data_IF_740269615725
#
_entry.id   IF_740269615725
#
_cell.length_a   1.000
_cell.length_b   1.000
_cell.length_c   1.000
_cell.angle_alpha   90.00
_cell.angle_beta   90.00
_cell.angle_gamma   90.00
#
_symmetry.space_group_name_H-M   'P 1'
#
loop_
_entity.id
_entity.type
_entity.pdbx_description
1 polymer ?
#
# COMPACT_ATOMS: atom_id res chain seq x y z
N UNK A 1 -60.62 -28.94 -28.00
CA UNK A 1 -58.66 -29.47 -28.27
C UNK A 1 -58.05 -27.77 -27.79
N UNK A 2 -57.73 -28.01 -26.49
CA UNK A 2 -57.17 -26.56 -25.83
C UNK A 2 -55.47 -26.79 -25.79
N UNK A 3 -54.94 -25.93 -25.98
CA UNK A 3 -53.53 -25.93 -26.19
C UNK A 3 -53.28 -25.56 -24.52
N UNK A 4 -51.94 -26.05 -23.88
CA UNK A 4 -51.12 -25.40 -22.92
C UNK A 4 -50.02 -26.14 -22.48
N UNK A 5 -49.34 -25.91 -23.40
CA UNK A 5 -47.32 -26.58 -23.16
C UNK A 5 -46.96 -25.14 -21.50
N UNK A 6 -46.11 -25.73 -20.29
CA UNK A 6 -45.06 -25.17 -19.67
C UNK A 6 -45.30 -26.21 -18.52
N UNK A 7 -43.97 -26.16 -17.65
CA UNK A 7 -42.89 -25.64 -17.78
C UNK A 7 -41.73 -27.03 -17.66
N UNK A 8 -40.77 -27.00 -18.49
CA UNK A 8 -39.62 -28.14 -17.82
C UNK A 8 -38.60 -27.16 -16.43
N UNK A 9 -38.74 -27.83 -15.20
CA UNK A 9 -37.94 -26.88 -14.51
C UNK A 9 -36.38 -26.98 -15.00
N UNK A 10 -35.73 -25.77 -15.30
CA UNK A 10 -34.54 -25.87 -15.50
C UNK A 10 -33.35 -25.87 -14.35
N UNK A 11 -33.07 -26.89 -13.58
CA UNK A 11 -32.54 -26.87 -12.75
C UNK A 11 -31.03 -26.00 -12.99
N UNK A 12 -30.90 -24.77 -13.05
CA UNK A 12 -30.03 -24.02 -12.83
C UNK A 12 -29.39 -24.06 -11.31
N UNK A 13 -28.20 -25.07 -12.18
CA UNK A 13 -27.37 -24.83 -11.28
C UNK A 13 -26.39 -23.51 -10.64
N UNK A 14 -26.66 -23.08 -10.29
CA UNK A 14 -26.06 -21.56 -9.54
C UNK A 14 -24.57 -22.39 -8.73
N UNK A 15 -23.98 -22.30 -10.17
CA UNK A 15 -22.16 -22.22 -9.22
C UNK A 15 -21.95 -21.29 -8.78
N UNK A 16 -21.81 -22.28 -6.48
CA UNK A 16 -21.38 -21.01 -5.68
C UNK A 16 -19.68 -20.94 -6.45
N UNK A 17 -19.49 -19.26 -6.88
CA UNK A 17 -18.13 -19.23 -6.89
C UNK A 17 -17.86 -19.44 -5.17
N UNK A 18 -17.27 -19.50 -4.89
CA UNK A 18 -16.64 -19.11 -3.14
C UNK A 18 -16.03 -18.16 -3.75
N UNK A 19 -16.64 -17.22 -2.66
CA UNK A 19 -15.77 -15.77 -2.31
C UNK A 19 -14.46 -15.91 -1.47
N UNK A 20 -14.44 -16.96 -1.56
CA UNK A 20 -13.10 -16.93 0.17
C UNK A 20 -12.15 -16.88 -1.10
N UNK A 21 -11.92 -16.28 -2.52
CA UNK A 21 -10.69 -16.61 -3.13
C UNK A 21 -9.94 -14.64 -2.78
N UNK A 22 -11.00 -13.72 -3.21
CA UNK A 22 -10.56 -12.51 -2.50
C UNK A 22 -10.09 -11.78 -1.59
N UNK A 23 -10.79 -12.31 -0.53
CA UNK A 23 -10.28 -11.92 1.10
C UNK A 23 -8.89 -12.59 1.32
N UNK A 24 -8.62 -13.94 0.86
CA UNK A 24 -7.20 -14.12 1.58
C UNK A 24 -6.21 -13.56 0.22
N UNK A 25 -6.20 -12.70 -0.83
CA UNK A 25 -5.76 -11.93 -1.73
C UNK A 25 -4.00 -11.31 -1.02
N UNK A 26 -3.21 -11.66 -1.20
CA UNK A 26 -2.45 -10.88 -0.76
C UNK A 26 -1.65 -9.88 -2.01
N UNK A 27 -1.42 -8.68 -2.10
CA UNK A 27 -0.01 -8.02 -2.92
C UNK A 27 1.02 -8.54 -3.09
N UNK A 28 1.97 -8.79 -4.01
CA UNK A 28 3.11 -8.95 -4.32
C UNK A 28 4.36 -7.94 -3.26
N UNK A 29 5.08 -8.99 -2.75
CA UNK A 29 5.83 -7.88 -1.82
C UNK A 29 7.15 -7.53 -2.84
N UNK A 30 8.14 -6.36 -2.96
CA UNK A 30 8.85 -6.09 -3.54
C UNK A 30 10.51 -5.57 -2.36
N UNK A 31 11.50 -5.36 -2.42
CA UNK A 31 12.55 -5.21 -1.80
C UNK A 31 13.59 -4.03 -2.53
N UNK A 32 12.82 -3.65 -4.22
CA UNK A 32 13.28 -2.41 -4.67
C UNK A 32 12.15 -1.64 -5.59
N UNK A 33 12.65 -0.22 -5.40
CA UNK A 33 11.55 0.35 -6.30
C UNK A 33 12.23 1.31 -7.84
N UNK A 34 11.77 1.96 -8.48
CA UNK A 34 12.32 3.12 -9.10
C UNK A 34 13.04 3.83 -8.71
N UNK A 35 14.36 4.52 -8.61
CA UNK A 35 15.19 5.61 -8.53
C UNK A 35 14.27 6.84 -8.64
N UNK A 36 14.20 8.03 -8.13
CA UNK A 36 14.07 9.08 -8.13
C UNK A 36 12.61 9.47 -7.82
N UNK A 37 12.42 8.01 -6.93
CA UNK A 37 10.68 8.68 -6.34
C UNK A 37 10.34 8.95 -5.10
N UNK A 38 9.21 9.65 -5.10
CA UNK A 38 8.81 10.52 -4.13
C UNK A 38 8.27 9.70 -3.17
N UNK A 39 8.81 10.26 -1.78
CA UNK A 39 8.48 9.24 -0.25
C UNK A 39 7.47 10.35 -0.03
N UNK A 40 6.69 9.85 0.78
CA UNK A 40 5.33 10.50 2.17
C UNK A 40 5.82 9.85 3.40
N UNK A 41 6.01 10.59 4.39
CA UNK A 41 6.19 9.34 5.44
C UNK A 41 5.07 10.29 6.58
N UNK A 42 4.55 8.62 6.49
CA UNK A 42 3.02 8.89 7.91
C UNK A 42 3.14 7.88 8.63
N UNK A 43 4.82 7.28 8.98
CA UNK A 43 5.09 6.88 10.05
C UNK A 43 5.53 7.70 11.11
N UNK A 44 5.56 9.12 10.24
CA UNK A 44 6.34 9.91 11.87
C UNK A 44 7.74 9.33 12.33
N UNK A 45 8.79 8.72 10.96
CA UNK A 45 9.75 8.56 10.94
C UNK A 45 10.91 9.54 11.51
N UNK A 46 11.47 8.94 12.62
CA UNK A 46 12.98 9.72 13.34
C UNK A 46 13.54 10.26 11.87
N UNK A 47 13.68 11.22 12.02
CA UNK A 47 15.19 12.24 11.27
C UNK A 47 16.26 10.83 10.48
N UNK A 48 16.85 10.99 11.32
CA UNK A 48 18.24 9.86 11.70
C UNK A 48 17.70 8.62 10.14
N UNK A 49 16.60 7.75 11.11
CA UNK A 49 16.03 7.05 10.08
C UNK A 49 15.86 6.91 8.65
N UNK A 50 14.73 8.44 9.17
CA UNK A 50 14.15 8.86 7.50
C UNK A 50 15.11 9.04 6.19
N UNK A 51 16.41 9.90 6.69
CA UNK A 51 17.22 9.79 5.94
C UNK A 51 18.08 9.00 5.36
N UNK A 52 18.67 7.68 6.00
CA UNK A 52 18.66 6.82 5.79
C UNK A 52 17.67 5.86 5.10
N UNK A 53 16.47 5.88 4.83
CA UNK A 53 15.69 5.09 4.17
C UNK A 53 15.95 5.77 2.56
N UNK A 54 15.89 7.24 2.74
CA UNK A 54 15.58 8.11 2.02
C UNK A 54 16.93 7.49 0.42
N UNK A 55 17.89 7.60 1.07
CA UNK A 55 19.38 7.48 0.55
C UNK A 55 19.69 5.93 0.35
N UNK A 56 18.69 5.09 0.62
CA UNK A 56 18.93 3.57 0.72
C UNK A 56 17.93 3.41 -0.94
N UNK A 57 16.55 4.44 -0.84
CA UNK A 57 15.64 4.19 -1.59
C UNK A 57 16.25 4.87 -2.74
N UNK A 58 16.74 5.63 -2.33
CA UNK A 58 17.57 6.72 -3.45
C UNK A 58 16.30 7.74 -4.10
N UNK A 59 14.86 8.17 -3.18
CA UNK A 59 14.36 9.18 -3.50
C UNK A 59 14.63 10.21 -3.21
N UNK A 60 13.41 11.00 -4.87
CA UNK A 60 14.42 12.50 -5.20
C UNK A 60 13.83 13.74 -3.94
N UNK A 61 12.72 13.04 -3.26
CA UNK A 61 11.77 14.18 -2.47
C UNK A 61 11.41 13.61 -1.24
N UNK A 62 11.41 13.93 -0.02
CA UNK A 62 10.53 12.96 0.97
C UNK A 62 9.93 14.57 1.41
N UNK A 63 8.70 14.11 1.72
CA UNK A 63 7.20 14.79 2.26
C UNK A 63 6.91 14.12 3.62
N UNK A 64 6.68 15.28 4.36
CA UNK A 64 6.69 15.00 6.03
C UNK A 64 5.42 15.64 6.62
N UNK A 65 4.39 14.24 6.70
CA UNK A 65 3.01 14.77 7.97
C UNK A 65 3.22 15.83 8.88
N UNK A 66 2.65 16.78 9.09
CA UNK A 66 1.42 16.68 9.00
C UNK A 66 0.50 17.44 7.73
N UNK A 67 1.28 17.97 6.82
CA UNK A 67 0.52 18.31 5.96
C UNK A 67 -0.49 17.29 4.86
N UNK A 68 -2.06 17.50 4.54
CA UNK A 68 -2.81 16.74 4.40
C UNK A 68 -2.11 15.81 3.10
N UNK A 69 -2.25 14.76 2.83
CA UNK A 69 -1.66 13.81 2.06
C UNK A 69 -2.47 14.62 0.36
N UNK A 70 -4.32 14.80 0.69
CA UNK A 70 -4.71 14.84 -0.43
C UNK A 70 -4.06 16.02 -0.99
N UNK A 71 -3.62 17.20 -0.24
CA UNK A 71 -3.01 18.39 -0.92
C UNK A 71 -1.59 18.32 -1.41
N UNK A 72 -0.81 16.66 -0.48
CA UNK A 72 0.39 16.37 -1.74
C UNK A 72 0.11 15.97 -3.04
N UNK A 73 -0.82 14.62 -2.87
CA UNK A 73 -0.78 13.93 -4.25
C UNK A 73 -1.18 14.83 -5.18
N UNK A 74 -2.39 15.87 -5.12
CA UNK A 74 -2.26 16.99 -6.27
C UNK A 74 -1.21 17.88 -6.75
N UNK A 75 -0.34 17.90 -6.17
CA UNK A 75 1.19 18.48 -6.35
C UNK A 75 1.69 17.91 -7.09
N UNK A 76 1.59 15.93 -7.48
CA UNK A 76 2.63 15.55 -8.27
C UNK A 76 2.25 15.76 -9.44
N UNK A 77 3.43 16.49 -10.28
CA UNK A 77 2.78 16.65 -11.96
C UNK A 77 2.42 15.69 -12.63
N UNK A 78 1.52 15.39 -13.20
CA UNK A 78 1.09 13.99 -14.11
C UNK A 78 1.89 13.94 -15.40
N UNK A 79 2.62 14.52 -15.65
CA UNK A 79 2.90 14.36 -17.01
C UNK A 79 4.30 12.95 -17.17
N UNK A 80 4.58 12.75 -15.67
CA UNK A 80 5.56 12.15 -16.08
C UNK A 80 5.61 11.04 -14.26
N UNK A 81 4.90 10.87 -14.17
CA UNK A 81 4.05 10.06 -12.63
C UNK A 81 5.47 9.32 -11.99
N UNK A 82 6.26 9.82 -11.07
CA UNK A 82 7.43 8.91 -10.54
C UNK A 82 6.53 8.21 -9.46
N UNK A 83 7.49 7.26 -9.20
CA UNK A 83 7.13 6.16 -8.25
C UNK A 83 6.96 6.73 -6.78
N UNK A 84 5.40 6.41 -6.06
CA UNK A 84 5.19 6.87 -4.88
C UNK A 84 5.35 5.79 -3.97
N UNK A 85 5.90 6.24 -2.82
CA UNK A 85 6.26 5.48 -1.27
C UNK A 85 5.60 6.34 -0.72
N UNK A 86 4.66 5.36 0.29
CA UNK A 86 4.37 6.13 1.42
C UNK A 86 4.85 4.81 2.89
N UNK A 87 5.34 5.47 3.58
CA UNK A 87 5.77 5.00 4.54
C UNK A 87 4.47 4.88 5.62
N UNK A 88 4.56 3.85 6.14
CA UNK A 88 3.38 3.65 7.03
C UNK A 88 4.14 2.54 8.83
N UNK A 89 2.86 3.00 9.79
CA UNK A 89 3.27 2.23 11.35
C UNK A 89 2.35 1.53 11.54
N UNK A 90 2.68 0.29 11.87
CA UNK A 90 1.52 -0.35 12.69
C UNK A 90 -0.10 -0.14 12.15
N UNK A 91 -1.35 0.18 12.17
CA UNK A 91 -2.37 0.76 11.97
C UNK A 91 -2.62 1.85 11.30
N UNK A 92 -1.57 2.89 11.60
CA UNK A 92 -1.49 4.16 11.41
C UNK A 92 -0.84 4.48 9.82
N UNK A 93 -1.52 5.50 8.77
CA UNK A 93 -2.86 5.73 9.20
C UNK A 93 -3.71 4.85 8.85
N UNK A 94 -5.51 5.50 9.55
CA UNK A 94 -6.14 4.57 9.31
C UNK A 94 -6.59 4.27 7.87
N UNK A 95 -6.65 2.51 7.57
CA UNK A 95 -6.45 1.90 6.09
C UNK A 95 -7.91 3.06 5.43
N UNK A 96 -9.05 2.69 5.96
CA UNK A 96 -10.11 3.44 5.00
C UNK A 96 -9.98 4.92 4.76
N UNK A 97 -9.58 5.49 5.47
CA UNK A 97 -9.42 7.17 5.12
C UNK A 97 -7.67 7.21 4.12
N UNK A 98 -6.92 6.34 4.71
CA UNK A 98 -6.24 6.33 3.34
C UNK A 98 -6.26 5.68 2.14
N UNK A 99 -7.53 4.12 2.08
CA UNK A 99 -7.74 4.33 0.73
C UNK A 99 -8.60 5.32 0.02
N UNK A 100 -9.34 5.58 0.74
CA UNK A 100 -10.12 6.78 0.26
C UNK A 100 -9.09 8.11 -0.81
N UNK A 101 -8.05 8.40 0.37
CA UNK A 101 -7.30 9.78 -0.01
C UNK A 101 -6.67 8.68 -1.62
N UNK A 102 -6.33 7.51 -1.39
CA UNK A 102 -5.52 7.74 -2.38
C UNK A 102 -6.31 6.89 -3.60
N UNK A 103 -7.42 6.64 -3.72
CA UNK A 103 -8.35 6.55 -4.80
C UNK A 103 -8.78 7.65 -5.29
N UNK A 104 -9.14 8.90 -4.34
CA UNK A 104 -9.59 10.31 -4.96
C UNK A 104 -8.95 10.85 -6.39
N UNK A 105 -7.17 10.72 -4.83
CA UNK A 105 -6.29 11.55 -6.02
C UNK A 105 -5.30 11.37 -6.97
N UNK A 106 -5.13 9.65 -7.08
CA UNK A 106 -4.57 9.01 -7.74
C UNK A 106 -4.97 8.48 -9.21
N UNK A 107 -4.27 8.52 -10.39
CA UNK A 107 -4.98 8.21 -11.20
C UNK A 107 -4.55 6.14 -11.35
N UNK A 108 -5.24 5.58 -12.18
CA UNK A 108 -4.67 3.89 -12.23
C UNK A 108 -3.10 3.76 -12.73
N UNK A 109 -2.66 4.47 -13.66
CA UNK A 109 -1.46 5.08 -13.53
C UNK A 109 -0.40 4.84 -12.37
N UNK A 110 -0.75 5.89 -11.40
CA UNK A 110 0.01 6.31 -10.47
C UNK A 110 -0.21 5.22 -9.46
N UNK A 111 -1.32 4.88 -9.60
CA UNK A 111 -1.67 3.45 -8.15
C UNK A 111 -0.90 2.11 -8.85
N UNK A 112 -0.58 2.10 -9.61
CA UNK A 112 0.10 0.95 -10.40
C UNK A 112 2.19 0.94 -10.15
N UNK A 113 1.86 2.73 -9.89
CA UNK A 113 3.26 2.94 -9.17
C UNK A 113 3.82 3.48 -8.08
N UNK A 114 2.54 3.21 -7.34
CA UNK A 114 2.36 3.27 -5.96
C UNK A 114 2.83 1.78 -4.75
N UNK A 115 3.72 2.37 -3.60
CA UNK A 115 4.36 1.48 -3.13
C UNK A 115 4.09 1.81 -1.76
N UNK A 116 3.36 0.89 -0.97
CA UNK A 116 3.30 0.91 0.61
C UNK A 116 4.45 0.12 1.66
N UNK A 117 5.39 0.57 2.20
CA UNK A 117 6.32 0.61 3.11
C UNK A 117 5.66 0.72 4.66
N UNK A 118 5.43 -0.47 5.16
CA UNK A 118 5.23 -0.69 6.22
C UNK A 118 6.51 -0.90 7.27
N UNK A 119 6.68 -0.08 8.71
CA UNK A 119 7.84 -0.01 8.63
C UNK A 119 7.50 -0.16 10.40
N UNK A 120 8.81 -0.81 11.29
CA UNK A 120 8.86 -0.35 12.47
C UNK A 120 10.34 0.08 12.98
N UNK A 121 10.11 0.31 13.71
CA UNK A 121 11.67 0.64 14.15
C UNK A 121 11.82 0.29 16.23
N UNK A 122 12.85 0.22 16.51
CA UNK A 122 13.47 0.39 18.08
C UNK A 122 14.52 1.47 18.54
N UNK A 123 14.09 2.05 19.14
CA UNK A 123 14.97 3.17 20.17
C UNK A 123 15.30 2.58 20.90
N UNK A 124 17.10 2.73 20.69
CA UNK A 124 17.76 1.87 22.05
C UNK A 124 18.57 3.32 23.11
N UNK A 125 18.47 3.39 24.22
CA UNK A 125 18.29 4.54 24.83
C UNK A 125 20.07 5.22 24.65
N UNK A 126 20.78 4.10 23.89
CA UNK A 126 22.36 4.73 23.74
C UNK A 126 22.88 4.80 22.21
N UNK A 127 22.10 3.98 21.32
CA UNK A 127 21.91 3.42 19.57
C UNK A 127 20.84 4.72 19.08
N UNK A 128 21.74 5.03 17.43
CA UNK A 128 20.67 5.25 16.36
C UNK A 128 19.43 4.44 16.14
N UNK A 129 18.36 5.45 16.15
CA UNK A 129 17.02 4.36 15.55
C UNK A 129 17.53 3.25 14.56
N UNK A 130 16.88 2.21 14.64
CA UNK A 130 16.69 1.22 13.41
C UNK A 130 16.09 0.40 12.87
N UNK A 131 15.83 0.57 12.11
CA UNK A 131 14.59 -0.66 11.21
C UNK A 131 14.46 -1.94 11.96
N UNK A 132 13.36 -2.79 12.13
CA UNK A 132 12.97 -3.92 12.96
C UNK A 132 12.09 -4.39 11.52
N UNK A 133 12.01 -4.94 11.73
CA UNK A 133 10.72 -6.02 11.03
C UNK A 133 9.25 -6.02 11.17
N UNK A 134 8.37 -5.07 10.68
CA UNK A 134 6.89 -4.98 11.37
C UNK A 134 6.32 -5.81 11.79
N UNK A 135 5.44 -6.00 12.48
CA UNK A 135 4.34 -7.22 13.04
C UNK A 135 3.89 -8.05 11.96
N UNK A 136 3.91 -9.38 11.94
CA UNK A 136 3.48 -10.50 10.82
C UNK A 136 2.02 -10.22 9.89
N UNK A 137 1.40 -9.64 11.19
CA UNK A 137 -0.44 -9.53 11.18
C UNK A 137 -0.03 -8.13 10.44
N UNK A 138 0.54 -7.01 10.67
CA UNK A 138 0.54 -5.80 10.34
C UNK A 138 0.94 -6.02 8.52
N UNK A 139 2.04 -6.51 8.31
CA UNK A 139 2.36 -6.54 6.78
C UNK A 139 1.50 -7.52 6.10
N UNK A 140 0.62 -8.80 6.49
CA UNK A 140 -0.46 -9.28 6.08
C UNK A 140 -1.45 -8.31 5.99
N UNK A 141 -1.68 -7.57 6.31
CA UNK A 141 -2.75 -6.33 6.31
C UNK A 141 -2.53 -5.65 5.00
N UNK A 142 -1.16 -4.50 5.21
CA UNK A 142 -0.88 -3.82 4.44
C UNK A 142 -0.53 -4.68 2.85
N UNK A 143 -0.55 -5.44 3.26
CA UNK A 143 -0.83 -6.67 1.85
C UNK A 143 -2.31 -6.50 1.06
N UNK A 144 -3.28 -7.19 2.16
CA UNK A 144 -4.02 -7.03 1.83
C UNK A 144 -4.86 -6.02 1.07
N UNK A 145 -4.70 -4.97 2.12
CA UNK A 145 -4.89 -3.19 1.45
C UNK A 145 -4.27 -2.54 0.28
N UNK A 146 -2.73 -3.17 -0.23
CA UNK A 146 -2.70 -3.09 -1.60
C UNK A 146 -3.53 -4.42 -2.73
N UNK A 147 -3.93 -5.43 -2.34
CA UNK A 147 -4.35 -6.17 -3.05
C UNK A 147 -5.66 -5.75 -3.29
N UNK A 148 -6.52 -5.30 -1.91
CA UNK A 148 -8.17 -5.08 -2.66
C UNK A 148 -8.96 -3.95 -2.43
N UNK A 149 -7.60 -2.82 -1.54
CA UNK A 149 -8.62 -2.01 -1.47
C UNK A 149 -7.68 -0.87 -2.43
N UNK A 150 -6.43 -0.66 -3.03
CA UNK A 150 -5.93 0.66 -3.45
C UNK A 150 -5.29 0.21 -5.10
N UNK A 151 -4.92 -1.20 -5.22
CA UNK A 151 -4.63 -1.89 -6.21
C UNK A 151 -2.17 -1.64 -6.66
N UNK A 152 -1.88 -1.34 -5.16
CA UNK A 152 -0.66 -0.92 -4.94
C UNK A 152 0.14 -2.17 -5.02
N UNK A 153 1.47 -1.79 -4.79
CA UNK A 153 2.34 -2.94 -4.43
C UNK A 153 2.97 -2.76 -2.31
N UNK A 154 3.42 -3.95 -2.43
CA UNK A 154 3.77 -4.06 -0.65
C UNK A 154 4.94 -3.55 -1.30
N UNK A 155 5.93 -2.90 -0.40
CA UNK A 155 7.45 -2.68 -0.21
C UNK A 155 7.68 -2.91 0.99
N UNK A 156 8.77 -4.08 1.32
CA UNK A 156 9.28 -4.26 2.77
C UNK A 156 11.05 -3.75 2.47
N UNK A 157 11.05 -2.93 3.40
CA UNK A 157 12.52 -2.56 3.63
C UNK A 157 13.53 -3.50 4.59
N UNK A 158 13.04 -4.39 4.96
CA UNK A 158 13.52 -5.55 6.07
C UNK A 158 14.93 -6.45 4.92
N UNK A 159 15.91 -5.54 4.82
CA UNK A 159 17.13 -6.26 4.04
C UNK A 159 18.46 -5.64 4.21
N UNK A 160 18.83 -4.92 5.40
CA UNK A 160 20.05 -4.45 5.14
C UNK A 160 20.84 -5.12 6.49
N UNK A 161 21.25 -6.42 6.19
CA UNK A 161 22.38 -6.75 6.93
C UNK A 161 23.28 -5.39 7.36
N UNK A 162 23.80 -5.12 8.71
CA UNK A 162 25.23 -4.55 9.00
C UNK A 162 25.89 -5.09 7.55
#
# INVERSE_FOLDING_TARGET
RKTETLSTDQNRKVSAENPISEIDRLAKSVTEIPVDSILFDLAHTPDSLLSDIGERLRVATIHRTPVDLHSQLQRVDNANSPALVVLVRSWEPPLAELADSLREELTAEQQSNLFIAPIDWVSASQKNERLVEPQVAHTQEWRRFCASAVDCTHLSLDGAKP
#
